data_IF_424666122592
#
_entry.id   IF_424666122592
#
_cell.length_a   1.000
_cell.length_b   1.000
_cell.length_c   1.000
_cell.angle_alpha   90.00
_cell.angle_beta   90.00
_cell.angle_gamma   90.00
#
_symmetry.space_group_name_H-M   'P 1'
#
loop_
_entity.id
_entity.type
_entity.pdbx_description
1 polymer ?
#
# COMPACT_ATOMS: atom_id res chain seq x y z
N UNK A 1 0.67 1.34 -20.44
CA UNK A 1 0.56 0.03 -19.40
C UNK A 1 0.27 0.39 -17.85
N UNK A 2 -1.01 -0.29 -17.53
CA UNK A 2 -1.32 0.15 -15.94
C UNK A 2 -0.01 -0.05 -14.79
N UNK A 3 0.34 0.33 -14.40
CA UNK A 3 1.30 0.07 -12.91
C UNK A 3 0.99 -1.26 -12.34
N UNK A 4 1.69 -2.18 -12.07
CA UNK A 4 1.02 -3.66 -11.48
C UNK A 4 1.40 -3.14 -10.15
N UNK A 5 0.51 -2.28 -9.43
CA UNK A 5 0.40 -2.90 -7.90
C UNK A 5 0.51 -4.19 -7.12
N UNK A 6 1.88 -4.88 -6.34
CA UNK A 6 1.67 -5.93 -5.79
C UNK A 6 1.50 -6.02 -4.07
N UNK A 7 0.47 -6.52 -3.93
CA UNK A 7 0.18 -6.32 -2.70
C UNK A 7 1.39 -7.10 -1.42
N UNK A 8 2.28 -6.25 -1.11
CA UNK A 8 2.93 -6.33 -0.01
C UNK A 8 3.06 -6.65 1.34
N UNK A 9 1.84 -6.22 1.92
CA UNK A 9 1.91 -6.66 3.59
C UNK A 9 0.61 -6.34 3.83
N UNK A 10 -0.30 -7.10 5.02
CA UNK A 10 -1.80 -6.98 4.93
C UNK A 10 -1.52 -6.78 7.08
N UNK A 11 -2.08 -6.05 7.45
CA UNK A 11 -2.70 -6.03 9.11
C UNK A 11 -3.60 -5.30 9.14
N UNK A 12 -4.72 -6.70 9.63
CA UNK A 12 -6.23 -6.26 9.81
C UNK A 12 -6.58 -5.46 9.09
N UNK A 13 -7.18 -4.51 8.56
CA UNK A 13 -7.89 -3.73 7.92
C UNK A 13 -6.89 -2.85 6.58
N UNK A 14 -5.74 -2.59 6.91
CA UNK A 14 -4.92 -2.13 6.40
C UNK A 14 -3.61 -2.96 5.59
N UNK A 15 -3.63 -2.24 4.35
CA UNK A 15 -2.85 -3.48 3.17
C UNK A 15 -2.19 -2.30 2.60
N UNK A 16 -0.56 -2.48 2.67
CA UNK A 16 0.68 -2.06 1.89
C UNK A 16 0.95 -3.22 0.19
N UNK A 17 0.91 -1.50 -0.78
CA UNK A 17 0.87 -2.22 -1.79
C UNK A 17 1.65 -1.63 -2.18
N UNK A 18 2.85 -2.19 -3.64
CA UNK A 18 4.12 -1.65 -3.99
C UNK A 18 4.03 -2.36 -5.56
N UNK A 19 4.46 -0.94 -6.25
CA UNK A 19 5.08 -0.54 -7.86
C UNK A 19 6.27 -1.33 -7.74
N UNK A 20 6.68 -1.35 -9.00
CA UNK A 20 7.78 -1.45 -9.32
C UNK A 20 7.91 -0.72 -10.85
N UNK A 21 8.98 0.78 -10.90
CA UNK A 21 9.10 1.44 -11.94
C UNK A 21 10.35 1.51 -12.27
N UNK A 22 10.38 0.85 -13.39
CA UNK A 22 11.39 0.88 -14.33
C UNK A 22 11.55 1.95 -15.25
N UNK A 23 12.30 2.69 -14.28
CA UNK A 23 13.04 4.23 -15.13
C UNK A 23 14.04 3.69 -16.50
N UNK A 24 14.41 4.54 -18.07
CA UNK A 24 14.68 4.56 -18.93
C UNK A 24 16.18 4.59 -18.27
N UNK A 25 17.10 4.71 -16.99
CA UNK A 25 18.14 4.48 -16.46
C UNK A 25 18.96 3.58 -16.42
N UNK A 26 18.14 2.37 -15.87
CA UNK A 26 18.38 0.89 -14.96
C UNK A 26 17.95 1.52 -13.59
N UNK A 27 17.21 2.60 -13.16
CA UNK A 27 16.89 2.65 -11.85
C UNK A 27 15.70 2.23 -11.07
N UNK A 28 16.14 0.66 -10.78
CA UNK A 28 14.78 0.49 -10.35
C UNK A 28 14.17 1.26 -9.43
N UNK A 29 13.07 1.82 -8.94
CA UNK A 29 12.50 2.56 -8.35
C UNK A 29 11.17 2.08 -7.78
N UNK A 30 10.67 2.09 -6.92
CA UNK A 30 9.59 1.69 -5.68
C UNK A 30 9.10 2.48 -5.18
N UNK A 31 7.38 1.92 -5.68
CA UNK A 31 6.44 3.52 -5.14
C UNK A 31 5.56 2.49 -4.13
N UNK A 32 5.07 3.17 -3.01
CA UNK A 32 4.23 2.06 -1.81
C UNK A 32 2.92 3.05 -2.04
N UNK A 33 1.94 2.29 -1.19
CA UNK A 33 0.93 3.15 -0.98
C UNK A 33 -0.07 2.18 -0.05
N UNK A 34 -0.88 2.57 1.04
CA UNK A 34 -1.59 2.13 1.79
C UNK A 34 -2.74 2.34 1.16
N UNK A 35 -3.77 1.34 1.91
CA UNK A 35 -5.05 1.01 1.44
C UNK A 35 -5.87 0.42 2.67
N UNK A 36 -6.82 1.36 3.28
CA UNK A 36 -7.48 0.69 4.49
C UNK A 36 -8.83 0.41 4.47
N UNK A 37 -9.10 -0.38 4.48
CA UNK A 37 -10.57 -1.33 4.34
C UNK A 37 -11.71 -1.13 5.65
N UNK A 38 -12.60 -0.69 5.77
CA UNK A 38 -13.41 -1.37 6.66
C UNK A 38 -14.62 -2.77 6.62
N UNK A 39 -14.53 -3.30 7.73
CA UNK A 39 -15.60 -4.72 7.62
C UNK A 39 -16.82 -4.07 8.28
N UNK A 40 -18.10 -4.20 7.69
CA UNK A 40 -19.04 -4.06 8.31
C UNK A 40 -19.96 -5.00 7.87
N UNK A 41 -20.22 -5.84 8.81
CA UNK A 41 -21.05 -7.34 8.73
C UNK A 41 -20.53 -8.44 7.73
N UNK A 42 -19.21 -8.55 7.76
CA UNK A 42 -18.21 -9.56 6.67
C UNK A 42 -18.34 -8.62 5.43
N UNK A 43 -18.59 -7.67 5.02
CA UNK A 43 -18.56 -6.88 3.89
C UNK A 43 -17.40 -6.08 4.07
N UNK A 44 -16.64 -6.39 2.95
CA UNK A 44 -15.15 -5.60 3.32
C UNK A 44 -15.23 -4.36 1.94
N UNK A 45 -15.32 -3.49 2.65
CA UNK A 45 -15.59 -1.89 1.48
C UNK A 45 -13.97 -1.42 1.50
N UNK A 46 -13.57 -0.75 0.16
CA UNK A 46 -12.32 0.16 0.40
C UNK A 46 -12.24 1.44 0.86
N UNK A 47 -12.01 1.81 2.02
CA UNK A 47 -12.11 3.50 2.15
C UNK A 47 -11.50 3.91 1.04
N UNK A 48 -12.13 5.21 0.72
CA UNK A 48 -11.45 6.10 -0.41
C UNK A 48 -10.35 6.44 -0.29
N UNK A 49 -9.50 6.46 0.95
CA UNK A 49 -8.47 7.05 1.54
C UNK A 49 -7.19 6.40 1.20
N UNK A 50 -6.49 6.86 0.24
CA UNK A 50 -4.77 6.25 -0.21
C UNK A 50 -3.86 7.09 0.06
N UNK A 51 -2.84 6.85 1.12
CA UNK A 51 -2.10 6.69 1.20
C UNK A 51 -0.77 6.46 0.21
N UNK A 52 0.41 7.72 0.15
CA UNK A 52 1.76 7.25 -0.77
C UNK A 52 2.77 7.73 0.14
N UNK A 53 3.44 6.71 -0.54
CA UNK A 53 4.61 6.61 0.35
C UNK A 53 6.25 6.29 -0.27
N UNK A 54 7.44 7.04 -0.31
CA UNK A 54 8.54 7.07 -1.24
C UNK A 54 9.09 5.66 -0.81
N UNK A 55 9.49 5.67 0.59
CA UNK A 55 10.24 4.11 0.86
C UNK A 55 9.24 3.36 1.77
N UNK A 56 9.90 2.07 1.77
CA UNK A 56 8.96 1.30 2.61
C UNK A 56 8.89 1.43 3.75
N UNK A 57 9.97 1.89 4.85
CA UNK A 57 10.05 1.90 5.88
C UNK A 57 8.83 2.71 6.23
N UNK A 58 8.19 3.63 5.34
CA UNK A 58 7.14 5.20 6.16
C UNK A 58 5.84 4.12 5.84
N UNK A 59 5.62 3.09 4.73
CA UNK A 59 4.31 2.57 4.58
C UNK A 59 4.37 1.57 5.51
N UNK A 60 5.59 0.95 6.10
CA UNK A 60 5.66 -0.33 6.97
C UNK A 60 4.97 0.72 8.40
N UNK A 61 5.82 2.00 8.51
CA UNK A 61 5.02 2.64 9.98
C UNK A 61 3.75 3.04 10.22
N UNK A 62 3.31 3.26 8.75
CA UNK A 62 1.65 3.60 8.46
C UNK A 62 0.59 2.36 8.93
N UNK A 63 1.68 1.51 8.20
CA UNK A 63 0.75 -0.39 8.41
C UNK A 63 0.82 -0.68 9.99
N UNK A 64 1.77 -0.01 10.41
CA UNK A 64 1.51 -0.66 12.45
C UNK A 64 1.04 0.37 13.22
N UNK A 65 0.89 1.63 12.93
CA UNK A 65 0.20 2.91 13.35
C UNK A 65 -1.68 2.36 13.64
N UNK A 66 -2.03 1.74 12.66
CA UNK A 66 -3.20 1.16 12.30
C UNK A 66 -3.45 -0.29 13.31
N UNK A 67 -2.21 -0.40 14.08
CA UNK A 67 -2.40 -1.70 15.44
C UNK A 67 -2.53 -0.72 16.65
N UNK A 68 -4.20 -0.43 17.32
CA UNK A 68 -4.47 0.28 18.29
C UNK A 68 -5.28 -0.53 18.74
#
# INVERSE_FOLDING_TARGET
>A
MTAKWELMQKQGSREIWKVKNHAPDQLETAQYKGEEFTEVSGERTKVEEIEYFDTETEAIAWLNAGVG
#
